data_IF_034079665877
#
_entry.id   IF_034079665877
#
_cell.length_a   1.000
_cell.length_b   1.000
_cell.length_c   1.000
_cell.angle_alpha   90.00
_cell.angle_beta   90.00
_cell.angle_gamma   90.00
#
_symmetry.space_group_name_H-M   'P 1'
#
loop_
_entity.id
_entity.type
_entity.pdbx_description
1 polymer ?
#
# COMPACT_ATOMS: atom_id res chain seq x y z
N UNK A 1 37.75 -11.67 -37.33
CA UNK A 1 38.43 -12.72 -37.50
C UNK A 1 37.75 -14.16 -37.93
N UNK A 2 38.20 -14.95 -38.96
CA UNK A 2 37.33 -16.09 -39.43
C UNK A 2 38.02 -17.20 -38.59
N UNK A 3 37.45 -17.90 -38.00
CA UNK A 3 38.45 -18.93 -37.80
C UNK A 3 38.97 -20.21 -38.74
N UNK A 4 39.75 -20.88 -39.04
CA UNK A 4 40.29 -22.05 -39.43
C UNK A 4 38.89 -22.90 -39.10
N UNK A 5 38.68 -23.29 -40.54
CA UNK A 5 37.29 -24.55 -40.13
C UNK A 5 36.10 -24.57 -39.87
N UNK A 6 36.05 -23.56 -39.33
CA UNK A 6 34.87 -22.77 -38.62
C UNK A 6 33.25 -23.24 -39.67
N UNK A 7 33.67 -23.04 -40.90
CA UNK A 7 32.38 -23.26 -41.28
C UNK A 7 32.26 -24.59 -42.17
N UNK A 8 32.95 -25.30 -42.49
CA UNK A 8 33.15 -26.90 -42.90
C UNK A 8 34.31 -27.54 -42.56
N UNK A 9 34.49 -28.22 -40.93
CA UNK A 9 35.26 -28.81 -40.45
C UNK A 9 36.11 -29.84 -41.33
N UNK A 10 35.07 -30.73 -41.92
CA UNK A 10 35.42 -31.78 -42.82
C UNK A 10 36.45 -31.31 -44.00
N UNK A 11 35.95 -30.92 -44.63
CA UNK A 11 36.63 -29.59 -45.69
C UNK A 11 38.01 -28.91 -45.75
N UNK A 12 37.85 -28.52 -44.28
CA UNK A 12 38.91 -27.40 -43.97
C UNK A 12 38.16 -26.11 -44.50
N UNK A 13 37.09 -25.68 -44.28
CA UNK A 13 36.66 -24.26 -44.59
C UNK A 13 36.63 -23.42 -43.92
N UNK A 14 36.98 -21.97 -43.68
CA UNK A 14 38.12 -21.42 -44.20
C UNK A 14 39.47 -21.92 -43.84
N UNK A 15 40.74 -22.44 -44.75
CA UNK A 15 41.36 -23.03 -44.83
C UNK A 15 42.79 -22.74 -43.71
N UNK A 16 42.61 -21.39 -43.86
CA UNK A 16 43.31 -20.87 -42.67
C UNK A 16 42.63 -19.54 -42.39
N UNK A 17 42.91 -19.20 -41.25
CA UNK A 17 42.30 -17.80 -39.73
C UNK A 17 42.33 -16.43 -41.48
N UNK A 18 40.72 -16.18 -41.33
CA UNK A 18 40.48 -15.03 -42.76
C UNK A 18 40.19 -13.68 -42.48
N UNK A 19 40.87 -12.79 -42.64
CA UNK A 19 40.20 -11.24 -41.93
C UNK A 19 39.30 -11.21 -43.21
N UNK A 20 37.78 -10.70 -42.66
CA UNK A 20 36.74 -10.52 -43.51
C UNK A 20 36.21 -8.93 -43.32
N UNK A 21 35.77 -8.53 -44.34
CA UNK A 21 34.99 -7.18 -44.46
C UNK A 21 33.94 -7.32 -44.10
N UNK A 22 33.39 -6.89 -43.06
CA UNK A 22 32.20 -6.90 -42.48
C UNK A 22 31.05 -5.64 -42.22
N UNK A 23 30.33 -5.35 -43.11
CA UNK A 23 28.93 -4.35 -42.42
C UNK A 23 28.51 -3.71 -41.50
N UNK A 24 28.98 -3.00 -40.65
CA UNK A 24 27.75 -2.95 -39.47
C UNK A 24 26.19 -2.33 -39.54
N UNK A 25 25.70 -3.23 -39.04
CA UNK A 25 24.05 -3.19 -38.67
C UNK A 25 23.81 -2.10 -38.22
N UNK A 26 23.43 -0.88 -37.98
CA UNK A 26 22.81 0.50 -37.24
C UNK A 26 21.17 0.45 -36.36
N UNK A 27 20.66 -0.31 -35.69
CA UNK A 27 19.47 0.20 -35.47
C UNK A 27 19.29 1.61 -35.19
N UNK A 28 18.06 2.12 -36.10
CA UNK A 28 18.10 3.45 -36.05
C UNK A 28 16.56 3.61 -35.92
N UNK A 29 16.18 4.40 -34.81
CA UNK A 29 14.72 4.52 -34.60
C UNK A 29 14.24 6.39 -34.69
N UNK A 30 13.08 6.61 -35.03
CA UNK A 30 12.64 7.78 -34.95
C UNK A 30 12.91 8.55 -33.47
N UNK A 31 12.88 9.50 -33.66
CA UNK A 31 12.70 11.00 -32.36
C UNK A 31 11.42 10.41 -31.64
N UNK A 32 10.20 9.95 -31.64
CA UNK A 32 8.81 10.01 -31.22
C UNK A 32 8.46 8.72 -30.58
N UNK A 33 9.13 7.57 -30.66
CA UNK A 33 8.96 6.65 -29.91
C UNK A 33 9.34 6.72 -27.95
N UNK A 34 8.52 5.69 -27.33
CA UNK A 34 8.55 6.12 -25.89
C UNK A 34 10.04 5.83 -25.21
N UNK A 35 10.60 6.54 -24.61
CA UNK A 35 12.42 5.99 -24.15
C UNK A 35 12.21 5.02 -23.27
N UNK A 36 11.39 4.21 -22.48
CA UNK A 36 10.96 2.78 -22.52
C UNK A 36 10.76 1.84 -23.62
N UNK A 37 10.54 2.42 -24.49
CA UNK A 37 10.62 0.99 -26.02
C UNK A 37 12.10 0.97 -26.10
N UNK A 38 12.77 2.08 -26.56
CA UNK A 38 14.65 1.82 -27.02
C UNK A 38 15.46 1.32 -25.93
N UNK A 39 15.16 1.31 -24.66
CA UNK A 39 15.51 0.35 -23.25
C UNK A 39 15.49 -0.88 -23.52
N UNK A 40 13.99 -1.18 -23.80
CA UNK A 40 13.72 -2.66 -24.00
C UNK A 40 14.35 -3.32 -25.10
N UNK A 41 14.07 -2.47 -26.31
CA UNK A 41 15.32 -2.93 -27.43
C UNK A 41 16.67 -3.22 -27.16
N UNK A 42 16.94 -2.31 -26.87
CA UNK A 42 18.59 -2.08 -26.18
C UNK A 42 19.31 -3.39 -25.82
N UNK A 43 18.05 -3.89 -24.79
CA UNK A 43 17.97 -4.59 -23.40
C UNK A 43 17.98 -6.51 -24.40
N UNK A 44 16.81 -5.85 -25.30
CA UNK A 44 16.99 -7.37 -26.20
C UNK A 44 17.91 -7.59 -27.09
N UNK A 45 18.72 -6.45 -27.39
CA UNK A 45 19.54 -7.02 -28.75
C UNK A 45 20.75 -7.23 -27.66
N UNK A 46 21.42 -6.54 -26.72
CA UNK A 46 22.28 -7.17 -25.53
C UNK A 46 22.13 -8.35 -25.73
N UNK A 47 21.05 -9.27 -25.20
CA UNK A 47 20.35 -10.52 -24.32
C UNK A 47 20.81 -11.22 -25.97
N UNK A 48 20.03 -10.61 -26.84
CA UNK A 48 20.56 -11.98 -28.07
C UNK A 48 21.70 -11.72 -28.90
N UNK A 49 22.52 -10.62 -29.03
CA UNK A 49 23.88 -10.52 -29.77
C UNK A 49 24.79 -10.43 -28.60
N UNK A 50 24.88 -10.36 -27.68
CA UNK A 50 25.89 -10.09 -26.15
C UNK A 50 26.40 -11.33 -25.95
N UNK A 51 25.96 -12.67 -26.15
CA UNK A 51 26.92 -14.02 -26.16
C UNK A 51 27.94 -14.16 -27.13
N UNK A 52 28.13 -13.23 -28.43
CA UNK A 52 28.98 -13.35 -29.46
C UNK A 52 28.22 -14.75 -30.42
N UNK A 53 29.06 -14.78 -31.77
CA UNK A 53 28.59 -15.96 -32.52
C UNK A 53 29.99 -16.51 -33.21
N UNK A 54 29.68 -16.75 -34.41
CA UNK A 54 30.85 -16.91 -35.19
C UNK A 54 31.65 -16.30 -35.60
N UNK A 55 31.50 -15.08 -35.91
CA UNK A 55 32.09 -13.45 -36.45
C UNK A 55 32.82 -12.56 -35.48
N UNK A 56 31.95 -12.57 -34.40
CA UNK A 56 32.03 -11.44 -33.07
C UNK A 56 32.09 -12.18 -32.14
N UNK A 57 33.27 -12.03 -30.83
CA UNK A 57 33.56 -12.02 -29.48
C UNK A 57 32.36 -11.54 -28.54
N UNK A 58 32.33 -12.94 -27.72
CA UNK A 58 31.17 -12.27 -26.63
C UNK A 58 31.36 -11.45 -25.71
N UNK A 59 30.58 -10.50 -25.96
CA UNK A 59 30.45 -9.23 -25.31
C UNK A 59 30.70 -7.86 -26.75
N UNK A 60 31.02 -8.26 -27.45
CA UNK A 60 31.69 -7.36 -28.38
C UNK A 60 30.67 -6.29 -29.17
N UNK A 61 29.14 -7.02 -29.17
CA UNK A 61 28.30 -6.72 -29.85
C UNK A 61 27.28 -6.47 -28.72
N UNK A 62 26.11 -5.77 -29.15
CA UNK A 62 25.69 -4.29 -29.30
C UNK A 62 27.12 -3.45 -28.58
N UNK A 63 27.21 -2.74 -30.02
CA UNK A 63 28.71 -1.44 -29.49
C UNK A 63 28.20 -0.51 -29.89
N UNK A 64 28.45 0.84 -29.12
CA UNK A 64 28.57 1.95 -29.36
C UNK A 64 29.88 2.62 -30.48
N UNK A 65 30.41 1.63 -30.97
CA UNK A 65 31.45 2.42 -32.05
C UNK A 65 30.73 2.21 -32.96
N UNK A 66 31.49 2.45 -34.08
CA UNK A 66 30.87 2.37 -35.65
C UNK A 66 29.85 3.34 -36.51
N UNK A 67 29.03 4.15 -35.39
CA UNK A 67 28.36 4.97 -35.69
C UNK A 67 27.86 5.26 -36.80
N UNK A 68 26.78 5.45 -37.56
CA UNK A 68 26.64 6.45 -38.65
C UNK A 68 25.21 7.37 -38.37
N UNK A 69 24.84 7.25 -37.20
CA UNK A 69 23.68 8.50 -36.77
C UNK A 69 24.52 8.37 -35.01
N UNK A 70 23.94 9.76 -34.47
CA UNK A 70 24.02 10.03 -33.15
C UNK A 70 23.40 8.81 -32.11
N UNK A 71 24.12 8.80 -31.20
CA UNK A 71 23.46 7.87 -30.16
C UNK A 71 22.32 8.75 -29.39
N UNK A 72 20.94 7.92 -29.24
CA UNK A 72 20.06 8.35 -28.51
C UNK A 72 20.40 8.60 -26.48
N UNK A 73 19.79 9.58 -25.99
CA UNK A 73 20.46 10.06 -24.92
C UNK A 73 20.06 8.72 -23.81
N UNK A 74 18.83 7.95 -24.45
CA UNK A 74 18.94 6.75 -23.50
C UNK A 74 19.91 5.46 -23.86
N UNK A 75 19.87 5.41 -25.20
CA UNK A 75 21.56 4.51 -25.74
C UNK A 75 22.62 4.67 -25.38
N UNK A 76 22.67 6.04 -25.25
CA UNK A 76 24.19 6.49 -24.73
C UNK A 76 24.12 5.79 -22.43
N UNK A 77 23.23 6.64 -21.67
CA UNK A 77 23.08 6.07 -20.75
C UNK A 77 22.78 4.44 -20.41
N UNK A 78 22.39 3.78 -21.32
CA UNK A 78 22.50 1.71 -21.11
C UNK A 78 23.92 1.41 -21.39
N UNK A 79 24.53 2.62 -22.47
CA UNK A 79 26.18 1.62 -22.32
C UNK A 79 26.72 2.27 -21.36
N UNK A 80 26.67 3.50 -20.78
CA UNK A 80 27.10 3.91 -19.23
C UNK A 80 27.01 3.15 -18.01
N UNK A 81 25.73 3.10 -17.62
CA UNK A 81 25.17 2.56 -16.84
C UNK A 81 24.39 1.43 -16.66
N UNK A 82 24.58 1.06 -17.72
CA UNK A 82 23.84 -0.88 -18.00
C UNK A 82 22.24 -0.31 -17.75
N UNK A 83 21.88 -2.11 -17.95
CA UNK A 83 19.91 -1.98 -18.26
C UNK A 83 19.42 -1.15 -16.99
N UNK A 84 18.01 -0.16 -16.65
CA UNK A 84 17.96 0.34 -15.64
C UNK A 84 17.29 -0.49 -14.33
N UNK A 85 17.76 -0.15 -12.87
CA UNK A 85 17.76 -0.45 -11.80
C UNK A 85 16.54 -1.56 -11.52
N UNK A 86 15.41 -0.83 -11.74
CA UNK A 86 14.24 -0.98 -11.34
C UNK A 86 13.84 -2.52 -13.34
N UNK A 87 14.32 -2.03 -14.14
CA UNK A 87 13.95 -3.17 -14.94
C UNK A 87 14.45 -4.75 -14.60
N UNK A 88 15.69 -4.41 -13.43
CA UNK A 88 16.46 -5.99 -13.05
C UNK A 88 15.66 -6.55 -11.94
N UNK A 89 14.41 -6.21 -11.34
CA UNK A 89 13.54 -6.57 -10.68
C UNK A 89 12.10 -6.62 -10.74
N UNK A 90 11.60 -5.83 -11.82
CA UNK A 90 10.18 -5.82 -12.03
C UNK A 90 9.81 -5.92 -13.50
N UNK A 91 9.20 -6.33 -13.98
CA UNK A 91 8.83 -6.58 -15.34
C UNK A 91 8.22 -5.04 -15.87
N UNK A 92 7.97 -5.67 -16.89
CA UNK A 92 8.11 -3.84 -17.45
C UNK A 92 6.56 -3.01 -17.61
N UNK A 93 5.55 -4.21 -17.01
CA UNK A 93 3.68 -3.36 -16.65
C UNK A 93 3.94 -3.21 -15.28
N UNK A 94 4.79 -3.42 -14.17
CA UNK A 94 4.99 -3.04 -13.02
C UNK A 94 5.70 -1.61 -12.79
N UNK A 95 6.94 -1.36 -13.49
CA UNK A 95 7.15 -0.30 -13.12
C UNK A 95 7.00 0.63 -14.08
N UNK A 96 5.94 0.63 -14.91
CA UNK A 96 4.99 1.55 -15.46
C UNK A 96 4.07 2.19 -14.88
N UNK A 97 3.04 1.25 -14.23
CA UNK A 97 1.95 1.32 -13.05
C UNK A 97 2.64 2.12 -11.99
N UNK A 98 3.52 1.52 -11.29
CA UNK A 98 4.50 2.75 -10.24
C UNK A 98 4.49 4.04 -10.67
N UNK A 99 5.15 4.29 -11.93
CA UNK A 99 5.34 5.98 -12.37
C UNK A 99 3.99 6.38 -12.16
N UNK A 100 3.10 5.77 -13.05
CA UNK A 100 1.51 6.61 -13.28
C UNK A 100 0.66 6.46 -12.22
N UNK A 101 1.00 5.31 -11.49
CA UNK A 101 0.44 5.83 -9.86
C UNK A 101 0.79 6.84 -9.05
N UNK A 102 1.80 6.84 -8.77
CA UNK A 102 2.84 7.95 -8.02
C UNK A 102 2.41 8.97 -8.30
N UNK A 103 1.79 9.63 -9.69
CA UNK A 103 1.31 11.04 -9.88
C UNK A 103 -0.03 10.88 -9.59
N UNK A 104 -0.59 10.19 -9.22
CA UNK A 104 -2.03 10.02 -9.11
C UNK A 104 -2.11 9.77 -7.16
N UNK A 105 -1.49 8.99 -7.11
CA UNK A 105 -0.80 9.06 -5.39
C UNK A 105 -0.90 10.20 -4.33
N UNK A 106 -0.21 11.33 -5.01
CA UNK A 106 0.37 12.10 -4.55
C UNK A 106 -1.49 13.22 -4.21
N UNK A 107 -2.19 13.43 -5.18
CA UNK A 107 -3.44 14.03 -4.75
C UNK A 107 -4.22 12.69 -3.64
N UNK A 108 -4.18 11.57 -3.51
CA UNK A 108 -4.78 10.69 -3.18
C UNK A 108 -4.47 10.80 -1.55
N UNK A 109 -3.00 10.69 -1.64
CA UNK A 109 -2.28 11.18 0.01
C UNK A 109 -2.68 12.36 0.51
N UNK A 110 -2.72 13.16 -0.29
CA UNK A 110 -3.09 14.47 0.11
C UNK A 110 -4.43 14.64 0.45
N UNK A 111 -5.31 13.84 0.05
CA UNK A 111 -6.94 13.61 0.21
C UNK A 111 -7.25 12.63 1.58
N UNK A 112 -6.13 12.07 1.72
CA UNK A 112 -6.12 10.91 3.37
C UNK A 112 -6.20 11.51 4.45
N UNK A 113 -4.98 12.69 4.20
CA UNK A 113 -4.53 13.25 5.21
C UNK A 113 -5.86 14.04 6.38
N UNK A 114 -6.20 14.55 5.55
CA UNK A 114 -7.54 14.89 6.05
C UNK A 114 -8.47 14.35 6.96
N UNK A 115 -8.88 12.67 5.42
CA UNK A 115 -9.67 11.83 5.64
C UNK A 115 -9.16 11.04 7.05
N UNK A 116 -7.72 11.04 7.43
CA UNK A 116 -7.35 10.77 8.95
C UNK A 116 -7.41 11.45 10.10
N UNK A 117 -7.33 12.95 9.71
CA UNK A 117 -7.67 13.75 11.13
C UNK A 117 -9.55 13.98 11.62
N UNK A 118 -10.24 13.27 10.28
CA UNK A 118 -11.70 12.66 10.68
C UNK A 118 -12.12 11.80 11.19
N UNK A 119 -10.99 11.07 11.34
CA UNK A 119 -11.20 9.40 12.58
C UNK A 119 -11.23 9.56 14.06
N UNK A 120 -10.39 10.47 14.31
CA UNK A 120 -10.12 10.68 15.86
C UNK A 120 -11.46 11.10 16.75
N UNK A 121 -12.01 12.15 16.15
CA UNK A 121 -13.37 12.20 17.20
C UNK A 121 -14.76 11.76 16.50
N UNK A 122 -14.37 10.37 15.83
CA UNK A 122 -15.45 9.42 15.44
C UNK A 122 -15.57 8.40 16.92
N UNK A 123 -14.05 8.31 17.21
CA UNK A 123 -13.89 7.24 18.14
C UNK A 123 -14.60 7.12 20.17
N UNK A 124 -14.00 8.43 20.34
CA UNK A 124 -15.04 9.19 21.44
C UNK A 124 -17.06 9.35 21.51
N UNK A 125 -17.28 9.28 20.04
CA UNK A 125 -18.25 9.49 19.79
C UNK A 125 -18.98 8.41 20.35
N UNK A 126 -18.80 7.30 19.78
CA UNK A 126 -19.45 6.04 19.65
C UNK A 126 -18.83 5.52 21.15
N UNK A 127 -17.83 5.67 21.43
CA UNK A 127 -18.01 5.51 23.17
C UNK A 127 -19.04 5.96 24.36
N UNK A 128 -19.13 7.32 24.19
CA UNK A 128 -19.55 8.37 25.00
C UNK A 128 -21.54 7.82 24.33
N UNK A 129 -21.60 7.70 23.31
CA UNK A 129 -22.97 7.18 23.21
C UNK A 129 -23.30 6.34 24.04
N UNK A 130 -22.65 4.86 24.12
CA UNK A 130 -23.16 4.23 25.01
C UNK A 130 -23.19 4.36 26.75
N UNK A 131 -22.49 4.68 26.62
CA UNK A 131 -22.46 5.42 28.52
C UNK A 131 -23.89 6.23 28.44
N UNK A 132 -24.30 7.10 26.91
CA UNK A 132 -25.45 7.92 27.62
C UNK A 132 -26.56 7.78 27.80
N UNK A 133 -26.48 6.49 26.89
CA UNK A 133 -28.01 5.40 26.77
C UNK A 133 -28.53 5.15 28.37
N UNK A 134 -27.56 4.45 28.68
CA UNK A 134 -27.62 4.05 30.31
C UNK A 134 -27.85 5.13 31.55
N UNK A 135 -26.62 6.28 30.84
CA UNK A 135 -27.25 7.69 31.80
C UNK A 135 -29.12 7.98 32.15
N UNK A 136 -29.60 7.98 30.87
CA UNK A 136 -30.93 8.15 30.10
C UNK A 136 -31.64 7.46 30.88
N UNK A 137 -31.25 5.65 31.15
CA UNK A 137 -32.61 4.82 31.33
C UNK A 137 -32.45 4.88 33.06
N UNK A 138 -31.08 5.04 33.48
CA UNK A 138 -31.42 5.95 35.16
C UNK A 138 -31.85 6.33 35.53
N UNK A 139 -31.97 7.87 35.14
CA UNK A 139 -32.33 9.04 34.93
C UNK A 139 -33.58 8.88 34.82
N UNK A 140 -34.64 7.95 33.89
CA UNK A 140 -36.15 7.95 33.89
C UNK A 140 -36.33 7.01 35.08
N UNK A 141 -35.77 5.90 35.40
CA UNK A 141 -36.39 5.39 37.00
C UNK A 141 -36.01 6.31 38.05
N UNK A 142 -34.94 7.11 37.91
CA UNK A 142 -34.95 8.52 39.47
C UNK A 142 -36.30 9.23 39.29
N UNK A 143 -36.71 9.40 38.44
CA UNK A 143 -38.06 10.39 37.91
C UNK A 143 -39.28 9.83 38.30
N UNK A 144 -39.52 8.39 37.73
CA UNK A 144 -40.48 7.95 37.95
C UNK A 144 -40.76 7.31 39.43
N UNK A 145 -39.40 7.59 40.15
CA UNK A 145 -39.37 6.86 41.39
C UNK A 145 -40.16 8.35 42.64
N UNK A 146 -40.20 9.13 41.88
CA UNK A 146 -41.13 10.68 42.71
C UNK A 146 -42.28 10.27 42.21
N UNK A 147 -43.29 9.65 41.86
CA UNK A 147 -44.30 9.61 41.76
C UNK A 147 -45.56 8.61 42.95
N UNK A 148 -46.35 9.07 43.08
CA UNK A 148 -46.76 7.86 44.62
C UNK A 148 -47.91 6.66 43.64
N UNK A 149 -47.73 6.25 42.06
CA UNK A 149 -47.77 5.29 41.95
C UNK A 149 -46.83 3.96 41.43
N UNK A 150 -45.61 4.93 41.99
CA UNK A 150 -44.43 3.96 41.51
C UNK A 150 -44.13 2.23 42.07
N UNK A 151 -44.00 1.83 41.65
CA UNK A 151 -43.63 0.03 41.61
C UNK A 151 -42.15 0.27 42.37
N UNK A 152 -41.94 0.35 43.48
CA UNK A 152 -40.12 0.62 43.52
C UNK A 152 -39.86 -1.10 43.59
N UNK A 153 -40.29 -2.02 43.81
CA UNK A 153 -39.51 -3.77 43.19
C UNK A 153 -39.22 -3.71 42.18
N UNK A 154 -40.05 -2.72 40.89
CA UNK A 154 -40.20 -2.93 39.76
C UNK A 154 -38.64 -2.32 38.85
N UNK A 155 -38.45 -0.92 39.57
CA UNK A 155 -37.52 0.13 39.68
C UNK A 155 -36.09 -0.76 40.29
N UNK A 156 -36.13 -1.22 41.27
CA UNK A 156 -34.88 -1.92 41.73
C UNK A 156 -34.77 -3.25 41.15
N UNK A 157 -35.58 -4.14 40.29
CA UNK A 157 -35.45 -4.99 39.66
C UNK A 157 -34.78 -4.39 38.06
N UNK A 158 -35.31 -3.17 37.24
CA UNK A 158 -34.88 -2.27 36.28
C UNK A 158 -33.72 -2.05 36.71
N UNK A 159 -32.96 -1.06 37.69
CA UNK A 159 -31.94 -0.61 38.17
C UNK A 159 -30.73 -2.16 38.18
N UNK A 160 -31.37 -3.01 39.08
CA UNK A 160 -30.13 -4.60 38.59
C UNK A 160 -29.95 -4.45 37.62
N UNK A 161 -30.76 -4.39 36.43
CA UNK A 161 -30.32 -4.98 35.02
C UNK A 161 -29.57 -3.74 34.14
N UNK A 162 -29.69 -2.84 34.57
CA UNK A 162 -28.68 -1.66 33.78
C UNK A 162 -27.49 -1.94 34.41
N UNK A 163 -27.30 -1.90 36.07
CA UNK A 163 -25.95 -2.05 36.69
C UNK A 163 -25.38 -3.83 35.96
N UNK A 164 -25.97 -4.55 35.70
CA UNK A 164 -25.19 -6.30 35.53
C UNK A 164 -24.56 -5.53 33.99
N UNK A 165 -25.86 -4.54 32.75
CA UNK A 165 -25.32 -4.31 31.67
C UNK A 165 -24.08 -3.36 31.61
N UNK A 166 -23.92 -2.90 32.14
CA UNK A 166 -23.02 -1.43 32.31
C UNK A 166 -21.59 -2.38 32.75
N UNK A 167 -21.86 -3.35 33.52
CA UNK A 167 -20.46 -3.77 34.12
C UNK A 167 -19.78 -4.53 33.52
N UNK A 168 -20.46 -4.92 32.20
CA UNK A 168 -19.99 -5.54 30.64
C UNK A 168 -19.59 -4.61 30.08
N UNK A 169 -19.62 -3.27 29.84
CA UNK A 169 -19.55 -2.45 28.97
C UNK A 169 -17.99 -1.79 29.48
N UNK A 170 -16.77 -2.29 28.64
CA UNK A 170 -15.15 -2.20 28.88
C UNK A 170 -15.08 -0.96 27.68
N UNK A 171 -14.62 -0.01 28.61
CA UNK A 171 -13.86 1.71 28.53
C UNK A 171 -13.16 1.98 28.49
N UNK A 172 -11.82 2.45 27.24
CA UNK A 172 -10.83 3.13 27.39
C UNK A 172 -10.64 3.54 28.91
N UNK A 173 -9.27 3.67 29.18
CA UNK A 173 -8.80 4.42 30.58
C UNK A 173 -9.74 6.11 30.59
N UNK A 174 -9.56 6.67 29.26
CA UNK A 174 -9.70 8.00 29.06
C UNK A 174 -11.26 8.08 29.34
N UNK A 175 -11.88 7.19 29.41
CA UNK A 175 -13.59 7.64 29.81
C UNK A 175 -14.46 6.38 30.73
N UNK A 176 -13.05 6.08 31.88
CA UNK A 176 -13.32 5.66 32.95
C UNK A 176 -14.54 6.74 34.06
N UNK A 177 -14.01 7.89 33.84
CA UNK A 177 -14.26 9.13 35.09
C UNK A 177 -15.63 8.87 34.59
N UNK A 178 -16.33 8.93 33.12
CA UNK A 178 -17.72 9.27 33.06
C UNK A 178 -18.40 7.58 33.23
N UNK A 179 -18.13 6.55 33.36
CA UNK A 179 -18.40 5.10 33.51
C UNK A 179 -18.36 5.27 35.25
N UNK A 180 -17.69 5.95 36.03
CA UNK A 180 -17.63 5.65 37.57
C UNK A 180 -18.65 6.74 37.93
N UNK A 181 -19.05 7.93 37.46
CA UNK A 181 -19.74 8.59 37.76
C UNK A 181 -21.40 7.77 37.21
N UNK A 182 -21.32 7.15 36.11
CA UNK A 182 -22.59 6.70 36.18
C UNK A 182 -22.96 5.20 36.99
N UNK A 183 -21.77 5.08 37.70
CA UNK A 183 -21.92 3.84 38.61
C UNK A 183 -22.19 4.63 39.98
N UNK A 184 -21.62 5.26 40.33
CA UNK A 184 -21.98 6.42 41.43
C UNK A 184 -23.29 6.79 41.75
N UNK A 185 -24.18 7.51 40.11
CA UNK A 185 -25.13 7.05 40.48
C UNK A 185 -26.37 6.16 40.44
N UNK A 186 -26.14 5.12 39.92
CA UNK A 186 -26.76 4.19 40.27
C UNK A 186 -26.79 3.20 41.24
N UNK A 187 -25.42 3.60 42.29
CA UNK A 187 -25.84 3.80 43.51
C UNK A 187 -26.58 4.17 44.71
N UNK A 188 -26.18 5.60 44.18
CA UNK A 188 -27.38 6.78 44.94
C UNK A 188 -28.86 6.54 44.80
N UNK A 189 -28.65 5.77 43.64
CA UNK A 189 -30.63 5.61 43.10
C UNK A 189 -31.39 4.33 43.84
N UNK A 190 -30.47 3.30 44.01
CA UNK A 190 -30.37 1.93 44.41
C UNK A 190 -30.83 2.46 45.95
N UNK A 191 -30.30 3.25 46.97
CA UNK A 191 -29.98 3.37 48.53
C UNK A 191 -31.58 4.11 48.49
N UNK A 192 -31.30 5.34 47.27
CA UNK A 192 -32.73 5.92 47.64
C UNK A 192 -34.21 5.10 47.14
N UNK A 193 -34.27 4.05 46.43
CA UNK A 193 -35.06 3.07 46.63
C UNK A 193 -35.12 2.34 47.58
N UNK A 194 -34.19 1.75 48.17
CA UNK A 194 -34.01 0.55 49.70
C UNK A 194 -34.77 1.44 50.18
N UNK A 195 -34.34 2.86 51.01
CA UNK A 195 -34.99 3.61 51.61
C UNK A 195 -36.40 3.86 51.55
N UNK A 196 -37.09 3.91 50.42
CA UNK A 196 -38.56 4.04 50.10
C UNK A 196 -39.19 2.85 50.41
N UNK A 197 -38.20 1.27 50.08
CA UNK A 197 -38.95 0.10 50.53
C UNK A 197 -38.90 0.32 51.82
N UNK A 198 -37.98 0.83 53.03
CA UNK A 198 -38.40 0.48 54.22
C UNK A 198 -39.45 1.06 54.61
N UNK A 199 -39.44 2.81 54.43
CA UNK A 199 -40.48 2.85 54.65
C UNK A 199 -41.96 2.71 54.35
N UNK A 200 -42.16 1.78 53.70
CA UNK A 200 -43.72 1.33 53.48
C UNK A 200 -43.77 0.16 53.51
#
# INVERSE_FOLDING_TARGET
MLPEGVINLEQNLPRQETRLLAANANPVAHKAPHPALIDLLLQATSEIHGRGGWFEQAGQLPSPEYLVFPLSKEAKRFYEFGPPLLQRYLPFWAATLVDRLKVMLLPLLALMIPLFKLMPPLYPWRIRSRIYRWYREVLEIDRHTDTPESKIEVAIADLDTIDREVSKVSVPLSFAEELYDLRLHIGLVREKLERLRSDR
#
